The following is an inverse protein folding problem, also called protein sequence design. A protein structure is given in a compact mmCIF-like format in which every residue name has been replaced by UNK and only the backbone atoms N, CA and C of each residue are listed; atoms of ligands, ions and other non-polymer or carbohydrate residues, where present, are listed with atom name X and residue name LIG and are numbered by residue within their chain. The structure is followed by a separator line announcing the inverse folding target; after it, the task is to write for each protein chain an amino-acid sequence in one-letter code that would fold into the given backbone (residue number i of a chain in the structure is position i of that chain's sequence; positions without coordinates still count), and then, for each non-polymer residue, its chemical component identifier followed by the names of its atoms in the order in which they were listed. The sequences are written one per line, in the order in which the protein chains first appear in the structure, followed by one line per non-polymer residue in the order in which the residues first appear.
data_IF_796074452886
#
_entry.id   IF_796074452886
#
_cell.length_a   1.000
_cell.length_b   1.000
_cell.length_c   1.000
_cell.angle_alpha   90.00
_cell.angle_beta   90.00
_cell.angle_gamma   90.00
#
_symmetry.space_group_name_H-M   'P 1'
#
loop_
_entity.id
_entity.type
_entity.pdbx_description
1 polymer ?
#
# COMPACT_ATOMS: atom_id res chain seq x y z
N UNK A 1 -16.48 11.49 -15.67
CA UNK A 1 -14.74 11.28 -14.96
C UNK A 1 -15.13 10.49 -13.64
N UNK A 2 -15.28 9.02 -13.24
CA UNK A 2 -15.27 7.97 -11.87
C UNK A 2 -14.07 7.52 -11.86
N UNK A 3 -12.79 8.28 -11.33
CA UNK A 3 -11.38 8.22 -11.03
C UNK A 3 -11.91 7.47 -9.34
N UNK A 4 -12.72 7.94 -9.14
CA UNK A 4 -12.09 6.95 -7.27
C UNK A 4 -12.36 5.55 -7.12
N UNK A 5 -11.62 5.28 -6.28
CA UNK A 5 -11.09 3.64 -5.98
C UNK A 5 -12.31 3.35 -5.04
N UNK A 6 -12.76 2.52 -4.71
CA UNK A 6 -13.98 2.19 -3.72
C UNK A 6 -13.20 1.41 -3.06
N UNK A 7 -12.20 1.31 -1.47
CA UNK A 7 -11.18 1.24 -0.51
C UNK A 7 -12.11 1.35 0.41
N UNK A 8 -12.41 0.08 1.39
CA UNK A 8 -13.13 0.19 2.62
C UNK A 8 -12.17 1.13 3.59
N UNK A 9 -12.83 2.10 3.70
CA UNK A 9 -12.59 2.99 4.76
C UNK A 9 -11.91 2.62 6.54
N UNK A 10 -12.61 1.46 6.62
CA UNK A 10 -12.25 1.08 7.68
C UNK A 10 -10.90 -0.06 8.23
N UNK A 11 -10.76 -0.66 6.72
CA UNK A 11 -9.22 -0.99 6.59
C UNK A 11 -8.30 0.07 6.79
N UNK A 12 -8.54 1.27 5.69
CA UNK A 12 -7.66 2.37 5.90
C UNK A 12 -7.17 3.14 6.99
N UNK A 13 -8.62 3.23 7.55
CA UNK A 13 -8.33 3.55 9.16
C UNK A 13 -7.25 2.77 10.11
N UNK A 14 -7.56 1.52 10.01
CA UNK A 14 -7.04 0.06 10.39
C UNK A 14 -5.54 0.59 10.24
N UNK A 15 -4.87 0.79 8.91
CA UNK A 15 -3.60 0.78 8.35
C UNK A 15 -2.75 1.98 9.48
N UNK A 16 -3.42 3.20 8.96
CA UNK A 16 -3.22 4.31 10.04
C UNK A 16 -2.96 3.74 11.24
N UNK A 17 -3.90 3.48 11.97
CA UNK A 17 -3.81 3.50 13.78
C UNK A 17 -2.85 2.71 13.89
N UNK A 18 -2.44 1.82 12.97
CA UNK A 18 -1.00 0.93 13.20
C UNK A 18 0.38 1.50 12.72
N UNK A 19 0.15 2.25 11.83
CA UNK A 19 1.36 2.93 11.02
C UNK A 19 1.82 4.17 11.24
N UNK A 20 2.60 4.96 11.29
CA UNK A 20 3.22 6.21 10.70
C UNK A 20 2.80 6.86 9.02
N UNK A 21 2.05 5.81 8.64
CA UNK A 21 1.94 6.45 7.12
C UNK A 21 0.54 7.36 7.17
N UNK A 22 0.30 8.23 5.79
CA UNK A 22 -0.86 8.92 5.66
C UNK A 22 -1.68 8.01 5.41
N UNK A 23 -3.39 8.79 5.68
CA UNK A 23 -4.47 7.61 5.14
C UNK A 23 -4.69 7.49 3.51
N UNK A 24 -3.79 8.34 2.98
CA UNK A 24 -3.39 8.22 1.60
C UNK A 24 -2.75 7.10 0.76
N UNK A 25 -1.31 6.71 1.50
CA UNK A 25 -0.89 5.59 1.47
C UNK A 25 -1.58 4.51 2.03
N UNK A 26 -1.96 4.48 3.01
CA UNK A 26 -2.40 3.46 3.95
C UNK A 26 -4.00 2.94 2.38
N UNK A 27 -4.46 3.81 1.57
CA UNK A 27 -5.25 3.46 0.73
C UNK A 27 -4.75 2.31 -0.37
N UNK A 28 -3.58 2.37 -0.87
CA UNK A 28 -2.92 1.68 -1.93
C UNK A 28 -2.89 0.71 -1.39
N UNK A 29 -2.68 0.78 -0.05
CA UNK A 29 -1.77 -0.60 0.50
C UNK A 29 -3.72 -1.41 1.12
N UNK A 30 -4.34 -0.74 1.41
CA UNK A 30 -5.45 -1.58 1.72
C UNK A 30 -6.57 -1.88 0.36
N UNK A 31 -6.00 -1.24 -0.58
CA UNK A 31 -6.34 -1.70 -1.81
C UNK A 31 -5.60 -3.30 -2.66
N UNK A 32 -4.39 -3.04 -2.20
CA UNK A 32 -3.37 -3.97 -3.24
C UNK A 32 -3.96 -5.39 -2.38
N UNK A 33 -3.80 -5.56 -0.67
CA UNK A 33 -4.03 -6.38 0.01
C UNK A 33 -5.41 -6.58 0.03
N UNK A 34 -6.48 -5.95 -0.52
CA UNK A 34 -7.70 -6.40 -0.87
C UNK A 34 -7.77 -7.47 -2.19
N UNK A 35 -6.93 -7.35 -3.09
CA UNK A 35 -6.71 -7.94 -4.34
C UNK A 35 -5.47 -9.14 -4.48
N UNK A 36 -4.80 -9.07 -3.56
CA UNK A 36 -3.77 -9.91 -3.33
C UNK A 36 -2.24 -9.59 -4.20
N UNK A 37 -2.13 -8.50 -4.56
CA UNK A 37 -1.15 -8.34 -5.17
C UNK A 37 -0.35 -7.08 -4.60
N UNK A 38 0.82 -7.22 -5.05
CA UNK A 38 1.95 -6.35 -4.41
C UNK A 38 1.86 -4.75 -4.73
N UNK A 39 2.20 -3.74 -4.18
CA UNK A 39 2.51 -2.53 -4.00
C UNK A 39 3.56 -2.11 -4.24
N UNK A 40 3.61 -2.01 -5.68
CA UNK A 40 4.90 -1.15 -6.23
C UNK A 40 5.51 0.48 -5.96
N UNK A 41 6.27 0.81 -4.97
CA UNK A 41 6.57 2.14 -4.89
C UNK A 41 8.11 2.53 -3.94
N UNK A 42 8.04 3.71 -4.67
CA UNK A 42 9.93 4.29 -3.90
C UNK A 42 9.37 5.02 -2.85
N UNK A 43 8.24 4.73 -2.14
CA UNK A 43 7.99 5.25 -0.65
C UNK A 43 8.94 4.54 0.18
N UNK A 44 10.10 4.82 0.52
CA UNK A 44 10.68 4.04 1.69
C UNK A 44 9.76 3.66 2.35
N UNK A 45 9.40 4.65 3.39
CA UNK A 45 8.46 4.14 4.94
C UNK A 45 7.50 3.44 4.59
N UNK A 46 6.54 3.40 3.50
CA UNK A 46 5.55 2.50 3.00
C UNK A 46 6.05 1.16 3.21
N UNK A 47 6.93 0.89 2.31
CA UNK A 47 7.48 -0.35 2.16
C UNK A 47 8.32 -0.94 3.51
N UNK A 48 9.43 -0.07 4.42
CA UNK A 48 9.29 0.03 5.51
C UNK A 48 8.43 -1.06 6.58
N UNK A 49 6.92 -0.36 6.27
CA UNK A 49 6.22 -0.16 7.46
C UNK A 49 5.44 -1.85 6.92
N UNK A 50 5.26 -2.07 5.65
CA UNK A 50 4.52 -3.00 4.72
C UNK A 50 5.37 -3.75 4.04
N UNK A 51 6.23 -4.54 4.73
CA UNK A 51 7.41 -5.05 3.82
C UNK A 51 6.47 -6.40 3.10
N UNK A 52 5.44 -7.36 3.26
CA UNK A 52 4.75 -8.07 2.98
C UNK A 52 3.81 -7.96 1.76
N UNK A 53 3.53 -6.34 1.64
CA UNK A 53 2.47 -5.59 0.69
C UNK A 53 3.23 -4.73 -0.04
N UNK A 54 4.32 -3.81 0.39
CA UNK A 54 4.97 -3.05 -0.78
C UNK A 54 6.58 -3.02 -0.60
N UNK A 55 6.81 -2.92 -2.43
CA UNK A 55 8.24 -3.27 -2.54
C UNK A 55 8.82 -2.35 -3.76
N UNK A 56 10.12 -2.23 -3.67
CA UNK A 56 10.54 -0.67 -4.30
C UNK A 56 10.23 -1.57 -5.52
N UNK A 57 10.65 -0.27 -6.85
CA UNK A 57 11.01 -0.68 -8.36
C UNK A 57 12.31 -1.61 -8.64
N UNK A 58 13.38 -1.16 -7.95
CA UNK A 58 14.46 -2.63 -8.06
C UNK A 58 14.17 -3.77 -7.07
N UNK A 59 13.81 -3.56 -6.25
CA UNK A 59 13.03 -5.18 -5.66
C UNK A 59 12.07 -5.76 -6.34
N UNK A 60 11.35 -5.05 -7.18
CA UNK A 60 10.79 -6.08 -7.91
C UNK A 60 11.44 -6.51 -8.99
N UNK A 61 12.10 -5.90 -9.65
CA UNK A 61 13.04 -6.29 -10.73
C UNK A 61 14.09 -7.10 -10.18
N UNK A 62 14.78 -7.06 -9.44
CA UNK A 62 16.07 -7.85 -8.84
C UNK A 62 15.12 -9.51 -8.53
N UNK A 63 13.91 -9.56 -8.49
CA UNK A 63 13.29 -11.13 -7.97
C UNK A 63 12.70 -11.69 -9.32
N UNK A 64 13.38 -11.28 -10.35
CA UNK A 64 12.92 -11.54 -11.98
C UNK A 64 13.95 -12.82 -12.45
#
# INVERSE_FOLDING_TARGET
MNGGRDVDSTAVMGLVAKSACSAHDCEFVALTKSMGFALVTEGARIVRTFPGTAVTMDGLLAGQ
#
